data_IF_758076729506
#
_entry.id   IF_758076729506
#
_cell.length_a   1.000
_cell.length_b   1.000
_cell.length_c   1.000
_cell.angle_alpha   90.00
_cell.angle_beta   90.00
_cell.angle_gamma   90.00
#
_symmetry.space_group_name_H-M   'P 1'
#
loop_
_entity.id
_entity.type
_entity.pdbx_description
1 polymer ?
#
# COMPACT_ATOMS: atom_id res chain seq x y z
N UNK A 1 37.61 45.18 -22.42
CA UNK A 1 36.83 45.80 -21.59
C UNK A 1 35.35 45.96 -22.74
N UNK A 2 34.72 44.44 -22.16
CA UNK A 2 33.06 44.25 -22.37
C UNK A 2 32.15 43.64 -21.19
N UNK A 3 31.13 44.31 -20.91
CA UNK A 3 30.96 44.11 -19.97
C UNK A 3 29.68 43.00 -19.85
N UNK A 4 29.73 41.96 -18.90
CA UNK A 4 29.29 41.03 -18.48
C UNK A 4 27.95 41.27 -18.20
N UNK A 5 26.57 41.10 -19.01
CA UNK A 5 25.43 41.73 -18.67
C UNK A 5 24.93 39.91 -17.97
N UNK A 6 24.75 40.67 -16.55
CA UNK A 6 23.85 39.65 -15.55
C UNK A 6 22.83 38.73 -16.10
N UNK A 7 22.49 37.58 -16.12
CA UNK A 7 21.35 37.13 -15.82
C UNK A 7 20.20 37.12 -15.10
N UNK A 8 18.84 37.54 -15.09
CA UNK A 8 18.25 37.39 -13.70
C UNK A 8 18.04 35.99 -13.06
N UNK A 9 18.21 36.29 -11.68
CA UNK A 9 18.14 35.24 -10.78
C UNK A 9 16.28 34.94 -10.99
N UNK A 10 16.08 33.81 -11.52
CA UNK A 10 14.44 33.45 -11.49
C UNK A 10 14.23 33.17 -9.70
N UNK A 11 12.88 34.41 -9.63
CA UNK A 11 12.34 33.94 -8.05
C UNK A 11 11.91 32.64 -8.29
N UNK A 12 12.46 32.08 -6.94
CA UNK A 12 11.93 30.76 -6.41
C UNK A 12 10.69 31.08 -6.27
N UNK A 13 8.89 31.06 -6.81
CA UNK A 13 8.00 31.17 -6.43
C UNK A 13 7.73 30.37 -5.15
N UNK A 14 7.47 30.59 -4.20
CA UNK A 14 6.55 30.51 -2.82
C UNK A 14 5.09 29.74 -3.34
N UNK A 15 5.61 28.24 -3.74
CA UNK A 15 4.13 27.49 -3.52
C UNK A 15 2.69 28.24 -2.82
N UNK A 16 2.15 28.38 -3.05
CA UNK A 16 0.52 28.92 -2.62
C UNK A 16 0.21 28.28 -1.04
N UNK A 17 0.16 28.58 -0.66
CA UNK A 17 -0.24 27.93 1.04
C UNK A 17 -1.29 26.90 1.17
N UNK A 18 -1.85 26.57 0.51
CA UNK A 18 -2.56 25.33 0.30
C UNK A 18 -1.29 24.29 -0.36
N UNK A 19 -0.82 24.86 -1.27
CA UNK A 19 0.11 23.42 -2.17
C UNK A 19 1.37 22.84 -1.27
N UNK A 20 1.58 23.90 -0.37
CA UNK A 20 2.79 23.65 0.68
C UNK A 20 2.25 22.97 1.83
N UNK A 21 0.78 23.00 2.21
CA UNK A 21 0.16 21.73 3.41
C UNK A 21 -0.58 20.85 2.15
N UNK A 22 -0.31 20.51 0.97
CA UNK A 22 -0.76 18.94 0.41
C UNK A 22 0.47 18.78 0.18
N UNK A 23 1.71 19.13 -0.03
CA UNK A 23 2.78 18.41 -0.41
C UNK A 23 3.32 17.33 1.10
N UNK A 24 3.16 18.88 2.02
CA UNK A 24 3.55 18.05 3.82
C UNK A 24 2.46 17.21 3.77
N UNK A 25 1.06 17.12 3.61
CA UNK A 25 0.31 15.71 4.02
C UNK A 25 0.97 14.67 2.70
N UNK A 26 1.26 14.98 1.84
CA UNK A 26 1.59 13.54 1.02
C UNK A 26 2.79 13.07 1.40
N UNK A 27 3.90 13.83 2.10
CA UNK A 27 5.07 13.23 2.69
C UNK A 27 4.87 13.18 3.72
N UNK A 28 3.52 13.20 4.57
CA UNK A 28 3.43 12.38 5.62
C UNK A 28 2.83 10.83 5.48
N UNK A 29 1.96 10.92 4.24
CA UNK A 29 0.69 9.62 4.02
C UNK A 29 2.34 8.78 3.22
N UNK A 30 3.62 9.09 2.69
CA UNK A 30 4.28 8.49 1.87
C UNK A 30 5.30 7.68 3.64
N UNK A 31 5.53 8.74 4.26
CA UNK A 31 6.69 8.12 5.40
C UNK A 31 5.64 6.93 6.51
N UNK A 32 4.63 6.82 6.42
CA UNK A 32 3.18 5.85 6.93
C UNK A 32 3.26 4.67 6.28
N UNK A 33 3.44 4.77 4.76
CA UNK A 33 3.49 3.85 4.04
C UNK A 33 4.55 3.30 3.88
N UNK A 34 5.58 3.99 4.43
CA UNK A 34 7.16 3.22 3.86
C UNK A 34 7.04 2.66 4.80
N UNK A 35 6.74 2.62 6.41
CA UNK A 35 7.03 2.13 6.98
C UNK A 35 5.95 0.86 7.08
N UNK A 36 4.64 0.47 6.72
CA UNK A 36 3.74 -0.24 6.52
C UNK A 36 4.18 -1.43 5.39
N UNK A 37 4.92 -0.95 4.66
CA UNK A 37 5.51 -1.79 3.56
C UNK A 37 6.84 -2.34 4.03
N UNK A 38 7.89 -1.86 4.91
CA UNK A 38 8.32 -2.53 5.58
C UNK A 38 8.50 -3.60 6.44
N UNK A 39 7.56 -3.21 7.47
CA UNK A 39 6.93 -4.05 8.43
C UNK A 39 6.35 -4.95 7.92
N UNK A 40 5.72 -5.65 6.63
CA UNK A 40 4.84 -6.34 5.90
C UNK A 40 5.67 -7.58 6.12
N UNK A 41 7.25 -7.71 6.28
CA UNK A 41 7.72 -9.27 6.18
C UNK A 41 7.89 -9.73 8.17
N UNK A 42 7.23 -8.46 8.93
CA UNK A 42 7.16 -9.52 10.26
C UNK A 42 5.55 -10.06 10.00
N UNK A 43 4.83 -9.78 9.31
CA UNK A 43 3.83 -9.95 9.37
C UNK A 43 3.55 -11.65 8.42
N UNK A 44 4.64 -11.71 7.35
CA UNK A 44 5.01 -12.63 6.49
C UNK A 44 5.76 -13.74 7.51
N UNK A 45 6.66 -13.65 8.93
CA UNK A 45 7.33 -14.32 9.65
C UNK A 45 6.07 -15.08 10.25
N UNK A 46 5.28 -14.20 11.22
CA UNK A 46 4.19 -14.53 11.55
C UNK A 46 3.77 -15.56 11.37
N UNK A 47 3.25 -15.29 10.05
CA UNK A 47 2.35 -16.48 9.33
C UNK A 47 3.15 -17.90 9.11
N UNK A 48 4.86 -17.73 8.71
CA UNK A 48 5.09 -18.90 8.25
C UNK A 48 5.65 -19.24 9.87
N UNK A 49 5.58 -19.10 11.11
CA UNK A 49 5.30 -19.51 12.38
C UNK A 49 3.93 -20.28 12.96
N UNK A 50 2.70 -19.53 12.80
CA UNK A 50 1.56 -19.67 12.71
C UNK A 50 1.18 -20.86 11.45
N UNK A 51 1.89 -21.14 10.43
CA UNK A 51 1.56 -22.66 9.62
C UNK A 51 2.14 -23.78 10.30
N UNK A 52 3.10 -24.13 11.36
CA UNK A 52 3.28 -25.26 11.46
C UNK A 52 3.44 -25.12 12.91
N UNK A 53 2.95 -24.19 14.15
CA UNK A 53 2.64 -24.22 15.59
C UNK A 53 1.15 -24.48 15.66
N UNK A 54 0.71 -24.99 16.70
CA UNK A 54 -0.22 -24.82 17.15
C UNK A 54 -0.69 -23.67 18.00
N UNK A 55 -1.17 -22.66 17.60
CA UNK A 55 -1.28 -21.51 18.68
C UNK A 55 -1.79 -21.31 19.44
N UNK A 56 -2.49 -22.18 20.25
CA UNK A 56 -3.18 -22.06 20.95
C UNK A 56 -2.14 -23.14 22.43
N UNK A 57 -1.47 -24.09 21.68
CA UNK A 57 -0.94 -24.91 22.65
C UNK A 57 0.76 -24.31 22.64
N UNK A 58 1.17 -23.54 21.71
CA UNK A 58 2.70 -23.43 21.51
C UNK A 58 3.07 -24.77 20.93
N UNK A 59 4.89 -24.84 21.00
CA UNK A 59 5.51 -25.96 19.77
C UNK A 59 5.69 -26.77 21.09
N UNK A 60 5.60 -28.11 20.50
CA UNK A 60 5.71 -29.52 20.91
C UNK A 60 7.40 -30.41 20.92
N UNK A 61 7.89 -29.62 20.06
CA UNK A 61 8.78 -30.42 19.28
C UNK A 61 8.24 -31.79 18.48
N UNK A 62 6.92 -32.10 18.51
CA UNK A 62 6.80 -33.30 17.29
C UNK A 62 6.00 -32.57 16.09
N UNK A 63 6.38 -31.08 15.83
CA UNK A 63 5.81 -30.50 14.85
C UNK A 63 6.78 -31.04 13.45
N UNK A 64 6.05 -30.81 12.48
CA UNK A 64 6.90 -31.72 11.27
C UNK A 64 7.19 -30.94 10.42
N UNK A 65 7.15 -29.71 10.79
CA UNK A 65 7.70 -28.77 10.15
C UNK A 65 8.35 -27.27 11.04
N UNK A 66 8.83 -27.81 12.18
CA UNK A 66 9.71 -27.25 13.12
C UNK A 66 10.77 -26.41 12.46
N UNK A 67 11.87 -26.91 11.68
CA UNK A 67 12.64 -26.27 11.05
C UNK A 67 12.40 -25.20 10.19
N UNK A 68 11.02 -24.92 9.69
CA UNK A 68 10.58 -23.76 9.14
C UNK A 68 11.04 -22.20 10.00
N UNK A 69 11.00 -22.92 10.93
CA UNK A 69 10.98 -21.52 12.12
C UNK A 69 10.14 -20.25 11.75
N UNK A 70 11.05 -19.32 11.40
CA UNK A 70 10.40 -17.51 11.49
C UNK A 70 11.77 -17.38 10.43
N UNK A 71 10.67 -16.10 9.50
CA UNK A 71 11.83 -15.56 8.37
C UNK A 71 12.24 -14.60 9.14
N UNK A 72 13.68 -13.78 8.97
CA UNK A 72 14.60 -12.54 9.54
C UNK A 72 13.77 -11.68 8.79
N UNK A 73 14.17 -10.85 9.79
CA UNK A 73 13.41 -9.33 9.91
C UNK A 73 14.31 -8.25 9.07
N UNK A 74 13.68 -7.34 8.37
CA UNK A 74 14.39 -5.97 8.13
C UNK A 74 15.06 -5.49 9.56
N UNK A 75 15.87 -4.25 8.76
CA UNK A 75 16.34 -3.37 9.70
C UNK A 75 14.71 -2.44 8.84
N UNK A 76 14.71 -1.87 9.95
CA UNK A 76 13.34 -0.38 9.93
C UNK A 76 13.61 0.89 10.55
N UNK A 77 14.81 0.90 11.31
CA UNK A 77 14.57 2.13 12.18
C UNK A 77 14.61 3.22 11.35
N UNK A 78 15.08 3.17 9.84
CA UNK A 78 15.11 4.59 9.18
C UNK A 78 13.75 4.95 8.80
N UNK A 79 12.83 4.04 8.88
CA UNK A 79 11.30 3.64 8.47
C UNK A 79 10.50 4.12 9.64
N UNK A 80 11.17 3.88 10.44
CA UNK A 80 10.52 3.84 12.16
C UNK A 80 10.69 5.48 12.06
N UNK A 81 12.18 6.31 12.48
CA UNK A 81 12.42 7.45 12.68
C UNK A 81 11.89 8.63 11.50
N UNK A 82 11.82 8.07 10.46
CA UNK A 82 10.88 8.65 9.44
C UNK A 82 9.21 9.00 9.69
N UNK A 83 8.51 7.94 10.34
CA UNK A 83 7.22 7.96 10.62
C UNK A 83 7.14 9.03 11.91
N UNK A 84 8.39 8.77 12.85
CA UNK A 84 8.08 9.73 14.19
C UNK A 84 8.37 10.95 13.77
N UNK A 85 8.97 11.22 12.62
CA UNK A 85 9.14 12.86 12.72
C UNK A 85 8.18 12.90 11.63
N UNK A 86 7.69 12.36 10.74
CA UNK A 86 6.31 13.08 10.55
C UNK A 86 4.72 12.92 11.22
N UNK A 87 4.99 12.36 12.46
CA UNK A 87 3.60 12.34 13.36
C UNK A 87 4.18 13.61 13.83
N UNK A 88 5.21 13.93 14.30
CA UNK A 88 5.37 15.29 15.19
C UNK A 88 5.44 16.55 14.12
N UNK A 89 4.94 16.55 12.45
CA UNK A 89 4.75 17.51 11.62
C UNK A 89 3.70 17.92 11.22
N UNK A 90 3.05 19.12 10.72
CA UNK A 90 1.78 18.79 10.35
C UNK A 90 1.57 18.71 8.95
N UNK A 91 0.55 18.52 8.43
CA UNK A 91 -0.61 18.59 8.90
C UNK A 91 -0.93 17.65 10.06
N UNK A 92 -1.62 18.26 11.07
CA UNK A 92 -2.34 16.80 11.93
C UNK A 92 -3.23 15.60 11.56
N UNK A 93 -2.44 14.71 11.83
CA UNK A 93 -4.07 13.72 11.68
C UNK A 93 -3.68 12.74 13.36
N UNK A 94 -4.82 13.42 14.30
CA UNK A 94 -4.33 13.05 15.75
C UNK A 94 -4.60 11.30 15.42
N UNK A 95 -5.86 11.13 15.03
CA UNK A 95 -5.92 9.35 15.55
C UNK A 95 -5.00 8.84 14.32
N UNK A 96 -4.79 8.98 13.03
CA UNK A 96 -3.48 8.39 12.22
C UNK A 96 -1.86 8.76 12.84
N UNK A 97 -2.08 9.46 13.73
CA UNK A 97 -0.47 9.77 14.00
C UNK A 97 -0.48 8.81 15.09
N UNK A 98 -0.92 9.08 16.35
CA UNK A 98 -1.30 8.38 17.22
C UNK A 98 -1.35 6.81 17.15
N UNK A 99 -2.33 6.40 16.27
CA UNK A 99 -2.39 5.23 15.75
C UNK A 99 -0.44 4.33 15.48
N UNK A 100 -0.04 5.02 14.38
CA UNK A 100 1.31 4.75 13.83
C UNK A 100 1.72 5.09 15.25
N UNK A 101 2.53 5.26 16.06
CA UNK A 101 3.27 5.77 17.18
C UNK A 101 2.97 4.08 18.08
N UNK A 102 1.76 3.96 18.40
CA UNK A 102 1.71 2.69 19.16
C UNK A 102 1.72 1.45 18.20
N UNK A 103 1.49 1.60 16.76
CA UNK A 103 2.07 0.51 15.72
C UNK A 103 3.64 0.49 15.92
N UNK A 104 3.89 1.76 15.97
CA UNK A 104 5.73 1.15 16.28
C UNK A 104 6.06 1.09 16.93
N UNK A 105 5.31 1.44 18.61
CA UNK A 105 5.67 0.34 19.76
C UNK A 105 5.36 -0.93 19.54
N UNK A 106 4.51 -1.59 19.43
CA UNK A 106 3.78 -2.98 19.16
C UNK A 106 5.15 -3.23 18.19
N UNK A 107 5.50 -3.01 16.88
CA UNK A 107 6.23 -3.77 16.67
C UNK A 107 7.70 -3.61 17.16
N UNK A 108 8.44 -2.73 17.67
CA UNK A 108 9.53 -2.78 18.52
C UNK A 108 8.93 -3.69 19.64
N UNK A 109 8.26 -4.09 20.40
CA UNK A 109 8.17 -5.37 21.37
C UNK A 109 8.15 -6.49 20.48
N UNK A 110 7.70 -6.40 19.13
CA UNK A 110 7.22 -8.20 18.90
C UNK A 110 9.08 -8.28 17.83
N UNK A 111 9.73 -7.72 17.60
CA UNK A 111 10.74 -7.48 16.49
C UNK A 111 11.36 -8.22 17.16
N UNK A 112 12.22 -8.03 18.48
CA UNK A 112 13.30 -8.59 19.00
C UNK A 112 12.43 -10.13 19.58
N UNK A 113 11.45 -10.63 19.93
CA UNK A 113 11.23 -11.78 19.72
C UNK A 113 11.13 -12.27 19.12
N UNK A 114 10.60 -11.92 17.29
CA UNK A 114 10.53 -12.85 16.44
C UNK A 114 12.18 -13.17 15.61
N UNK A 115 13.05 -12.33 15.99
CA UNK A 115 14.57 -12.32 16.12
C UNK A 115 15.00 -13.41 16.79
N UNK A 116 14.69 -13.08 18.12
CA UNK A 116 15.30 -14.13 19.10
C UNK A 116 14.87 -15.97 18.55
N UNK A 117 13.59 -16.02 18.54
CA UNK A 117 13.00 -17.34 17.87
C UNK A 117 13.29 -17.90 16.65
N UNK A 118 13.53 -16.98 15.35
CA UNK A 118 14.13 -16.96 14.33
C UNK A 118 15.69 -18.11 14.60
N UNK A 119 16.43 -17.21 15.57
CA UNK A 119 17.85 -17.80 15.54
C UNK A 119 17.72 -19.54 16.41
N UNK A 120 16.59 -19.10 17.58
CA UNK A 120 16.48 -20.13 18.46
C UNK A 120 15.94 -21.31 17.25
N UNK A 121 15.00 -21.47 16.14
CA UNK A 121 14.95 -22.43 15.78
C UNK A 121 16.25 -22.94 14.54
N UNK A 122 16.73 -21.70 13.85
CA UNK A 122 17.34 -21.58 13.06
C UNK A 122 18.64 -22.60 13.30
N UNK A 123 19.12 -22.35 14.65
CA UNK A 123 20.63 -23.10 15.57
C UNK A 123 19.88 -24.59 15.83
N UNK A 124 18.90 -24.73 15.82
CA UNK A 124 18.21 -25.90 16.41
C UNK A 124 18.27 -26.10 17.87
N UNK A 125 18.86 -25.15 18.26
CA UNK A 125 18.61 -25.09 19.91
C UNK A 125 17.51 -26.24 20.87
N UNK A 126 15.99 -26.06 20.23
CA UNK A 126 15.16 -26.75 20.45
C UNK A 126 15.36 -28.09 20.70
N UNK A 127 17.22 -28.87 19.96
CA UNK A 127 17.14 -30.29 20.34
C UNK A 127 18.10 -30.47 21.83
N UNK A 128 18.19 -29.02 21.81
CA UNK A 128 19.33 -29.18 23.80
C UNK A 128 18.49 -28.73 25.22
N UNK A 129 17.71 -28.58 24.61
CA UNK A 129 16.84 -27.89 25.95
C UNK A 129 15.12 -28.10 25.60
N UNK A 130 15.34 -29.05 25.22
CA UNK A 130 13.44 -29.48 25.22
C UNK A 130 12.21 -28.87 24.84
N UNK A 131 12.38 -27.69 23.98
CA UNK A 131 11.29 -26.49 23.89
C UNK A 131 11.31 -26.05 24.88
N UNK A 132 12.25 -25.48 25.76
CA UNK A 132 11.55 -24.76 26.75
C UNK A 132 11.56 -23.38 26.49
N UNK A 133 12.90 -22.87 25.81
CA UNK A 133 12.74 -21.72 25.23
C UNK A 133 12.02 -21.14 23.88
N UNK A 134 11.32 -22.15 23.13
CA UNK A 134 10.32 -21.78 22.27
C UNK A 134 9.16 -21.95 23.03
N UNK A 135 8.67 -22.70 23.87
CA UNK A 135 7.38 -22.24 24.60
C UNK A 135 7.16 -21.06 25.40
N UNK A 136 8.42 -20.65 25.78
CA UNK A 136 8.51 -19.32 26.59
C UNK A 136 8.27 -17.89 25.29
N UNK A 137 9.26 -18.54 24.35
CA UNK A 137 8.80 -17.26 23.16
C UNK A 137 7.38 -17.24 22.53
N UNK A 138 6.72 -18.80 22.51
CA UNK A 138 5.70 -18.69 21.97
C UNK A 138 4.54 -18.02 22.39
N UNK A 139 4.47 -17.95 24.44
CA UNK A 139 4.01 -17.56 25.00
C UNK A 139 3.90 -16.08 24.90
N UNK A 140 5.37 -15.10 24.62
CA UNK A 140 5.56 -13.48 24.55
C UNK A 140 5.10 -13.37 23.35
N UNK A 141 5.27 -13.84 22.30
CA UNK A 141 5.08 -13.59 20.78
C UNK A 141 3.76 -13.77 20.31
N UNK A 142 2.84 -14.32 20.84
CA UNK A 142 1.45 -14.78 20.51
C UNK A 142 0.40 -13.40 20.83
N UNK A 143 0.57 -12.93 22.47
CA UNK A 143 0.31 -11.40 22.97
C UNK A 143 0.81 -10.21 21.90
N UNK A 144 1.96 -10.46 21.91
CA UNK A 144 2.63 -9.58 21.07
C UNK A 144 2.23 -9.20 19.41
N UNK A 145 2.00 -10.25 18.91
CA UNK A 145 1.53 -10.48 17.75
C UNK A 145 0.44 -10.15 17.74
N UNK A 146 -0.42 -10.24 17.98
CA UNK A 146 -2.25 -10.29 18.56
C UNK A 146 -2.23 -8.60 18.19
N UNK A 147 -1.14 -7.64 19.11
CA UNK A 147 -1.55 -6.25 19.37
C UNK A 147 -0.99 -5.68 18.15
N UNK A 148 0.31 -6.29 17.44
CA UNK A 148 0.75 -5.56 16.53
C UNK A 148 -0.27 -5.66 15.07
N UNK A 149 -0.58 -6.67 15.04
CA UNK A 149 -1.97 -7.19 13.83
C UNK A 149 -2.88 -6.26 13.80
N UNK A 150 -3.35 -6.36 15.35
CA UNK A 150 -4.59 -4.77 15.63
C UNK A 150 -3.97 -3.64 14.78
N UNK A 151 -3.44 -3.67 15.37
CA UNK A 151 -2.82 -2.07 14.85
C UNK A 151 -2.56 -1.85 13.56
N UNK A 152 -2.21 -2.97 13.27
CA UNK A 152 -1.88 -2.83 11.22
C UNK A 152 -3.05 -2.69 10.75
N UNK A 153 -4.06 -3.37 11.14
CA UNK A 153 -5.33 -3.83 10.87
C UNK A 153 -5.90 -2.27 10.80
N UNK A 154 -6.01 -0.96 11.98
CA UNK A 154 -6.39 -0.41 12.15
C UNK A 154 -5.84 0.81 11.20
N UNK A 155 -4.06 0.88 11.03
CA UNK A 155 -3.75 1.82 10.30
C UNK A 155 -3.99 1.62 9.44
N UNK A 156 -3.85 0.35 8.34
CA UNK A 156 -4.30 -0.12 7.29
C UNK A 156 -5.92 1.18 7.17
N UNK A 157 -6.46 0.92 7.82
CA UNK A 157 -7.92 1.42 7.98
C UNK A 157 -8.13 3.05 7.96
N UNK A 158 -7.36 3.29 8.54
CA UNK A 158 -7.15 5.11 8.53
C UNK A 158 -6.33 5.68 7.16
N UNK A 159 -5.47 5.26 7.26
CA UNK A 159 -4.60 4.81 5.85
C UNK A 159 -5.49 4.86 4.36
N UNK A 160 -6.26 3.96 4.04
CA UNK A 160 -7.00 3.92 3.14
C UNK A 160 -8.01 5.52 3.10
N UNK A 161 -8.31 5.64 3.98
CA UNK A 161 -9.54 6.99 3.99
C UNK A 161 -8.63 8.13 4.06
N UNK A 162 -7.32 8.05 4.44
CA UNK A 162 -6.89 9.39 4.33
C UNK A 162 -6.48 9.65 2.65
N UNK A 163 -5.57 8.59 2.12
CA UNK A 163 -5.60 8.58 1.23
C UNK A 163 -6.51 9.15 0.05
N UNK A 164 -7.29 8.44 0.43
CA UNK A 164 -8.31 8.46 -0.73
C UNK A 164 -9.11 10.38 -0.79
N UNK A 165 -8.75 10.73 0.37
CA UNK A 165 -9.28 12.34 0.62
C UNK A 165 -7.87 12.87 0.39
N UNK A 166 -6.61 13.01 0.55
CA UNK A 166 -5.80 13.21 -0.31
C UNK A 166 -5.60 13.32 -1.62
N UNK A 167 -5.93 12.06 -2.61
CA UNK A 167 -6.24 11.93 -3.65
C UNK A 167 -6.99 12.79 -4.38
N UNK A 168 -8.02 13.27 -3.89
CA UNK A 168 -9.23 14.20 -4.09
C UNK A 168 -9.08 15.18 -4.04
N UNK A 169 -8.08 15.50 -3.22
CA UNK A 169 -7.52 17.25 -2.90
C UNK A 169 -6.50 17.29 -3.84
N UNK A 170 -5.77 16.63 -4.09
CA UNK A 170 -4.74 16.34 -5.37
C UNK A 170 -5.57 17.05 -6.53
N UNK A 171 -6.37 15.97 -7.00
CA UNK A 171 -7.51 16.32 -8.49
C UNK A 171 -7.66 17.39 -8.27
N UNK A 172 -8.22 17.99 -7.67
CA UNK A 172 -9.14 19.39 -6.71
C UNK A 172 -7.67 20.58 -7.12
N UNK A 173 -7.29 20.27 -6.72
CA UNK A 173 -6.08 21.36 -6.96
C UNK A 173 -4.95 21.00 -8.61
N UNK A 174 -5.24 19.85 -9.13
CA UNK A 174 -4.57 19.71 -10.02
C UNK A 174 -5.88 20.65 -11.43
N UNK A 175 -7.20 20.46 -10.99
CA UNK A 175 -7.84 21.65 -11.37
C UNK A 175 -8.25 22.46 -11.37
N UNK A 176 -7.40 22.99 -10.36
CA UNK A 176 -7.64 24.43 -10.47
C UNK A 176 -6.56 25.23 -10.87
N UNK A 177 -5.20 24.59 -10.68
CA UNK A 177 -4.22 25.01 -11.74
C UNK A 177 -4.67 25.41 -13.11
N UNK A 178 -4.63 24.17 -13.80
CA UNK A 178 -5.10 23.69 -15.33
C UNK A 178 -5.87 23.06 -15.57
N UNK A 179 -6.94 23.39 -15.18
CA UNK A 179 -8.02 22.99 -15.66
C UNK A 179 -8.05 21.26 -15.74
N UNK A 180 -8.80 20.53 -16.45
CA UNK A 180 -9.02 18.90 -16.73
C UNK A 180 -7.82 18.72 -17.41
N UNK A 181 -6.97 18.71 -17.54
CA UNK A 181 -5.82 18.94 -18.45
C UNK A 181 -5.35 17.65 -18.63
N UNK A 182 -4.83 17.46 -19.39
CA UNK A 182 -3.84 15.79 -19.92
C UNK A 182 -3.39 14.89 -18.48
N UNK A 183 -2.66 15.72 -17.86
CA UNK A 183 -2.27 15.51 -16.57
C UNK A 183 -3.26 15.10 -15.71
N UNK A 184 -4.24 15.70 -15.47
CA UNK A 184 -6.12 15.93 -14.40
C UNK A 184 -6.16 14.57 -15.43
N UNK A 185 -6.63 14.07 -16.67
CA UNK A 185 -6.69 13.26 -16.77
C UNK A 185 -6.18 11.67 -16.51
N UNK A 186 -4.76 11.35 -16.54
CA UNK A 186 -3.82 10.56 -16.23
C UNK A 186 -3.94 10.16 -14.66
N UNK A 187 -4.35 11.01 -13.71
CA UNK A 187 -4.19 11.43 -12.65
C UNK A 187 -5.94 10.89 -11.87
N UNK A 188 -6.92 11.38 -12.92
CA UNK A 188 -8.22 11.26 -12.43
C UNK A 188 -8.19 9.32 -12.59
N UNK A 189 -7.93 8.99 -13.93
CA UNK A 189 -7.85 7.03 -13.87
C UNK A 189 -6.91 6.78 -12.92
N UNK A 190 -5.35 7.01 -12.41
CA UNK A 190 -4.75 5.92 -11.53
C UNK A 190 -5.47 6.14 -10.11
N UNK A 191 -6.27 7.17 -9.76
CA UNK A 191 -7.08 7.30 -8.56
C UNK A 191 -7.94 6.10 -8.43
N UNK A 192 -8.96 6.45 -9.50
CA UNK A 192 -9.86 5.14 -9.62
C UNK A 192 -9.07 4.21 -9.81
N UNK A 193 -8.32 3.98 -10.42
CA UNK A 193 -7.68 2.32 -11.00
C UNK A 193 -7.13 1.74 -9.07
N UNK A 194 -6.27 3.15 -8.60
CA UNK A 194 -5.96 2.72 -7.38
C UNK A 194 -7.46 2.01 -6.10
N UNK A 195 -8.70 2.90 -5.99
CA UNK A 195 -10.15 2.42 -5.61
C UNK A 195 -10.29 0.94 -5.84
N UNK A 196 -10.24 0.34 -7.29
CA UNK A 196 -10.34 -0.85 -7.60
C UNK A 196 -8.58 -1.80 -7.00
N UNK A 197 -7.85 -1.43 -7.31
CA UNK A 197 -7.05 -2.51 -6.86
C UNK A 197 -7.18 -2.80 -5.44
N UNK A 198 -7.60 -1.50 -4.62
CA UNK A 198 -7.39 -2.04 -2.24
C UNK A 198 -8.63 -2.51 -2.25
N UNK A 199 -9.60 -3.20 -3.16
CA UNK A 199 -10.59 -4.20 -3.47
C UNK A 199 -10.28 -5.91 -4.24
N UNK A 200 -8.94 -5.32 -4.62
CA UNK A 200 -8.34 -6.61 -5.30
C UNK A 200 -8.33 -8.19 -3.83
N UNK A 201 -8.49 -9.28 -3.89
CA UNK A 201 -8.26 -10.30 -3.14
C UNK A 201 -7.07 -10.78 -3.01
N UNK A 202 -6.14 -11.09 -1.81
CA UNK A 202 -5.20 -11.67 -1.45
C UNK A 202 -5.64 -13.03 -1.45
N UNK A 203 -4.60 -13.88 -1.19
CA UNK A 203 -4.13 -15.20 -0.50
C UNK A 203 -4.82 -15.24 0.93
N UNK A 204 -5.07 -14.50 1.49
CA UNK A 204 -5.55 -14.20 3.46
C UNK A 204 -6.85 -13.76 2.80
N UNK A 205 -7.33 -12.92 1.89
CA UNK A 205 -8.67 -12.47 1.61
C UNK A 205 -9.02 -12.82 0.48
N UNK A 206 -9.69 -13.91 -0.14
CA UNK A 206 -9.62 -14.51 -1.43
C UNK A 206 -11.19 -13.87 -1.67
N UNK A 207 -11.93 -13.49 -0.74
CA UNK A 207 -13.65 -13.41 -1.25
C UNK A 207 -13.67 -11.61 -0.94
N UNK A 208 -14.02 -11.41 -2.14
CA UNK A 208 -14.15 -10.03 -2.63
C UNK A 208 -15.69 -9.52 -2.34
N UNK A 209 -15.63 -8.29 -1.58
CA UNK A 209 -17.36 -7.67 -1.55
C UNK A 209 -17.34 -6.63 -2.73
N UNK A 210 -18.12 -7.73 -3.49
CA UNK A 210 -18.78 -7.66 -4.53
C UNK A 210 -19.73 -6.10 -5.14
N UNK A 211 -20.10 -5.59 -3.99
CA UNK A 211 -20.58 -4.56 -3.66
C UNK A 211 -19.44 -3.33 -3.90
N UNK A 212 -18.74 -2.96 -2.65
CA UNK A 212 -17.68 -2.49 -2.92
C UNK A 212 -17.18 -2.77 -4.42
N UNK A 213 -16.45 -3.63 -4.75
CA UNK A 213 -15.87 -3.93 -6.02
C UNK A 213 -16.59 -3.41 -6.98
N UNK A 214 -17.72 -3.73 -7.42
CA UNK A 214 -18.72 -3.13 -8.25
C UNK A 214 -18.59 -1.65 -8.74
N UNK A 215 -18.79 -0.95 -7.24
CA UNK A 215 -18.93 0.35 -6.99
C UNK A 215 -17.80 1.14 -7.67
N UNK A 216 -16.67 0.27 -7.20
CA UNK A 216 -14.91 0.92 -7.91
C UNK A 216 -14.82 0.64 -9.19
N UNK A 217 -15.51 -0.09 -10.29
CA UNK A 217 -15.17 -0.49 -11.25
C UNK A 217 -15.64 0.75 -12.14
N UNK A 218 -17.16 0.74 -11.61
CA UNK A 218 -18.13 2.39 -11.72
C UNK A 218 -17.45 3.43 -12.26
N UNK A 219 -17.10 3.96 -10.97
CA UNK A 219 -16.10 5.03 -10.44
C UNK A 219 -14.66 4.94 -11.64
N UNK A 220 -14.19 4.02 -11.97
CA UNK A 220 -12.97 3.99 -12.53
C UNK A 220 -13.30 3.93 -14.39
N UNK A 221 -14.89 3.33 -14.45
CA UNK A 221 -15.99 3.09 -15.86
C UNK A 221 -15.95 4.85 -15.92
N UNK A 222 -16.33 5.74 -15.10
CA UNK A 222 -16.07 7.22 -15.07
C UNK A 222 -15.15 7.64 -15.19
N UNK A 223 -14.59 7.55 -14.85
CA UNK A 223 -13.09 8.27 -15.32
C UNK A 223 -12.11 7.92 -16.61
N UNK A 224 -12.65 6.49 -17.74
CA UNK A 224 -12.00 6.38 -18.76
C UNK A 224 -13.14 7.18 -19.64
N UNK A 225 -13.94 7.37 -19.07
CA UNK A 225 -15.36 7.77 -20.14
C UNK A 225 -14.56 9.49 -20.34
N UNK A 226 -14.68 10.09 -18.96
CA UNK A 226 -14.23 11.42 -19.01
C UNK A 226 -12.73 11.71 -19.76
N UNK A 227 -11.42 10.60 -19.47
CA UNK A 227 -10.60 10.73 -20.31
C UNK A 227 -10.73 10.58 -22.31
N UNK A 228 -11.66 9.80 -21.99
CA UNK A 228 -12.01 9.44 -23.76
C UNK A 228 -12.99 10.78 -24.44
N UNK A 229 -13.71 10.85 -23.85
CA UNK A 229 -14.35 12.44 -23.53
C UNK A 229 -13.24 14.14 -24.03
N UNK A 230 -12.15 13.58 -23.16
CA UNK A 230 -11.27 14.68 -23.52
C UNK A 230 -10.39 14.60 -24.78
N UNK A 231 -10.18 13.33 -25.35
CA UNK A 231 -9.58 13.00 -26.25
C UNK A 231 -10.17 13.58 -27.46
N UNK A 232 -11.11 13.44 -27.39
CA UNK A 232 -12.28 13.18 -28.59
C UNK A 232 -12.17 14.68 -29.03
N UNK A 233 -12.18 15.75 -28.01
CA UNK A 233 -12.19 17.04 -27.60
C UNK A 233 -10.62 17.71 -28.06
N UNK A 234 -9.55 16.84 -27.62
CA UNK A 234 -8.19 17.03 -28.27
C UNK A 234 -7.22 15.98 -29.18
N UNK A 235 -7.66 15.80 -30.22
CA UNK A 235 -7.22 14.87 -31.12
C UNK A 235 -5.78 15.14 -31.39
N UNK A 236 -4.88 13.84 -31.33
CA UNK A 236 -3.20 14.26 -31.21
C UNK A 236 -2.40 14.09 -30.12
N UNK A 237 -3.64 14.28 -28.88
CA UNK A 237 -2.69 14.15 -27.70
C UNK A 237 -2.77 12.78 -26.83
N UNK A 238 -1.38 12.48 -27.32
CA UNK A 238 -1.28 11.26 -26.56
C UNK A 238 -1.24 11.32 -24.76
N UNK A 239 -1.58 10.47 -23.85
CA UNK A 239 -1.94 10.29 -22.88
C UNK A 239 -1.07 9.22 -22.20
N UNK A 240 -0.73 8.47 -23.19
CA UNK A 240 0.28 7.41 -23.01
C UNK A 240 -0.30 6.03 -22.01
N UNK A 241 -1.54 5.95 -21.36
CA UNK A 241 -2.41 5.34 -20.92
C UNK A 241 -3.62 4.64 -21.16
N UNK A 242 -4.20 5.56 -22.40
CA UNK A 242 -5.34 5.37 -22.68
C UNK A 242 -6.19 4.10 -23.21
N UNK A 243 -4.90 3.70 -23.73
CA UNK A 243 -5.45 2.41 -24.43
C UNK A 243 -4.96 0.77 -23.26
N UNK A 244 -4.41 1.06 -22.54
CA UNK A 244 -4.69 0.37 -20.95
C UNK A 244 -5.58 0.54 -20.20
N UNK A 245 -5.87 1.86 -20.13
CA UNK A 245 -7.03 2.29 -19.14
C UNK A 245 -8.64 1.52 -19.44
N UNK A 246 -8.59 1.45 -20.86
CA UNK A 246 -9.56 0.66 -21.45
C UNK A 246 -9.74 -0.55 -21.35
N UNK A 247 -8.77 -1.34 -22.10
CA UNK A 247 -8.20 -2.54 -21.88
C UNK A 247 -8.42 -2.90 -20.62
N UNK A 248 -8.05 -2.24 -19.29
CA UNK A 248 -8.27 -2.65 -18.20
C UNK A 248 -9.64 -2.72 -17.53
N UNK A 249 -10.10 -1.92 -18.03
CA UNK A 249 -11.52 -1.46 -17.67
C UNK A 249 -12.64 -2.95 -18.16
N UNK A 250 -12.34 -3.46 -19.59
CA UNK A 250 -13.06 -4.41 -19.89
C UNK A 250 -12.60 -5.44 -19.19
N UNK A 251 -11.04 -6.13 -18.94
CA UNK A 251 -10.89 -7.28 -17.83
C UNK A 251 -12.00 -7.06 -16.63
N UNK A 252 -11.96 -5.82 -16.11
CA UNK A 252 -12.26 -5.86 -14.59
C UNK A 252 -13.65 -6.07 -14.61
N UNK A 253 -14.48 -5.74 -16.03
CA UNK A 253 -16.16 -6.54 -16.01
C UNK A 253 -16.39 -7.82 -16.03
N UNK A 254 -15.38 -8.12 -16.87
CA UNK A 254 -15.09 -9.58 -16.98
C UNK A 254 -15.01 -10.91 -15.53
N UNK A 255 -13.74 -9.44 -14.82
CA UNK A 255 -13.56 -10.26 -13.49
C UNK A 255 -14.81 -10.15 -12.79
N UNK A 256 -15.34 -9.03 -12.59
CA UNK A 256 -16.52 -8.81 -11.30
C UNK A 256 -17.73 -9.92 -11.89
N UNK A 257 -18.00 -9.96 -13.70
CA UNK A 257 -18.92 -10.96 -13.67
C UNK A 257 -18.58 -12.60 -13.14
N UNK A 258 -17.43 -12.51 -13.24
CA UNK A 258 -16.67 -13.77 -12.62
C UNK A 258 -17.21 -14.30 -11.21
N UNK A 259 -16.59 -13.08 -10.33
CA UNK A 259 -17.07 -12.88 -9.15
C UNK A 259 -18.07 -13.08 -8.75
N UNK A 260 -19.23 -12.62 -9.38
CA UNK A 260 -20.34 -12.87 -9.04
C UNK A 260 -21.13 -14.10 -9.17
N UNK A 261 -20.65 -14.67 -10.03
CA UNK A 261 -20.63 -16.53 -10.46
C UNK A 261 -20.24 -17.15 -9.25
N UNK A 262 -19.14 -16.76 -8.75
CA UNK A 262 -18.37 -17.34 -7.51
C UNK A 262 -18.89 -17.16 -6.35
N UNK A 263 -19.79 -16.00 -6.21
CA UNK A 263 -20.19 -15.07 -4.83
C UNK A 263 -19.09 -14.52 -4.60
N UNK A 264 -18.22 -13.60 -5.15
CA UNK A 264 -17.09 -12.99 -4.74
C UNK A 264 -15.53 -14.59 -4.48
N UNK A 265 -15.40 -15.45 -4.25
CA UNK A 265 -14.36 -16.27 -4.18
C UNK A 265 -13.75 -16.53 -5.38
N UNK A 266 -12.34 -15.60 -5.79
CA UNK A 266 -11.16 -16.04 -6.59
C UNK A 266 -10.87 -16.96 -7.14
N UNK A 267 -10.56 -18.03 -5.96
CA UNK A 267 -10.43 -19.35 -6.07
C UNK A 267 -11.14 -20.28 -7.21
N UNK A 268 -12.59 -19.20 -7.24
CA UNK A 268 -13.31 -20.23 -8.03
C UNK A 268 -13.27 -19.87 -9.41
N UNK A 269 -12.17 -19.75 -10.54
CA UNK A 269 -12.10 -19.84 -11.17
C UNK A 269 -11.48 -18.19 -12.31
N UNK A 270 -11.53 -17.00 -10.84
CA UNK A 270 -10.96 -15.65 -11.25
C UNK A 270 -9.40 -15.35 -10.77
N UNK A 271 -9.06 -16.17 -10.38
CA UNK A 271 -7.31 -16.25 -10.27
C UNK A 271 -6.14 -15.82 -11.02
N UNK A 272 -6.75 -16.11 -12.47
CA UNK A 272 -5.75 -15.87 -13.27
C UNK A 272 -6.28 -14.08 -13.81
N UNK A 273 -7.20 -14.11 -13.78
CA UNK A 273 -7.41 -12.71 -14.43
C UNK A 273 -7.17 -11.80 -12.68
N UNK A 274 -7.42 -11.97 -11.52
CA UNK A 274 -6.47 -11.36 -10.29
C UNK A 274 -5.31 -11.19 -10.64
N UNK A 275 -4.41 -11.84 -11.22
CA UNK A 275 -2.93 -11.83 -11.38
C UNK A 275 -2.80 -10.62 -12.65
N UNK A 276 -3.65 -11.04 -13.62
CA UNK A 276 -3.29 -9.96 -14.93
C UNK A 276 -3.79 -8.54 -14.26
N UNK A 277 -4.89 -7.95 -13.93
CA UNK A 277 -5.15 -6.79 -13.43
C UNK A 277 -4.50 -6.52 -12.57
N UNK A 278 -3.52 -7.26 -11.68
CA UNK A 278 -2.50 -6.53 -10.42
C UNK A 278 -1.28 -6.10 -11.57
N UNK A 279 -0.96 -6.65 -12.86
CA UNK A 279 0.26 -7.00 -13.36
C UNK A 279 0.19 -5.65 -14.18
N UNK A 280 -1.23 -5.58 -15.06
CA UNK A 280 -1.90 -4.28 -15.87
C UNK A 280 -1.90 -3.52 -15.25
N UNK A 281 -2.40 -2.74 -13.88
CA UNK A 281 -1.93 -1.79 -13.23
C UNK A 281 -0.88 -1.35 -12.89
N UNK A 282 0.27 -2.32 -12.37
CA UNK A 282 1.76 -1.79 -12.06
C UNK A 282 2.25 -0.87 -13.60
N UNK A 283 1.74 -1.67 -14.86
CA UNK A 283 2.37 -1.00 -15.76
C UNK A 283 1.62 0.59 -16.31
N UNK A 284 0.22 0.47 -15.68
CA UNK A 284 -0.22 1.63 -16.27
C UNK A 284 0.79 3.07 -14.70
N UNK A 285 1.16 2.58 -13.87
CA UNK A 285 1.80 3.36 -12.89
C UNK A 285 2.94 3.75 -13.57
N UNK A 286 4.16 2.57 -14.27
CA UNK A 286 5.09 3.17 -15.19
C UNK A 286 4.63 4.14 -16.43
N UNK A 287 3.49 3.60 -16.85
CA UNK A 287 3.31 4.63 -18.23
C UNK A 287 2.87 6.06 -17.58
N UNK A 288 2.02 6.17 -16.55
CA UNK A 288 1.40 7.29 -15.79
C UNK A 288 3.06 8.34 -15.65
N UNK A 289 3.97 7.76 -14.82
CA UNK A 289 4.74 8.11 -14.45
C UNK A 289 5.76 8.88 -15.68
N UNK A 290 5.67 8.07 -17.04
CA UNK A 290 6.28 8.33 -18.24
C UNK A 290 5.77 9.98 -18.74
N UNK A 291 3.98 10.13 -18.74
CA UNK A 291 3.55 10.76 -19.42
C UNK A 291 3.56 12.12 -18.09
N UNK A 292 3.87 12.20 -17.16
CA UNK A 292 4.22 13.44 -16.05
C UNK A 292 5.83 14.06 -16.64
N UNK A 293 6.28 13.25 -16.93
CA UNK A 293 7.88 13.61 -17.36
C UNK A 293 8.01 14.53 -18.72
N UNK A 294 7.05 13.86 -19.99
CA UNK A 294 6.89 14.01 -20.88
C UNK A 294 5.91 15.47 -21.49
N UNK A 295 4.77 15.80 -20.09
CA UNK A 295 4.07 17.19 -20.22
C UNK A 295 4.79 18.23 -19.52
N UNK A 296 5.88 18.00 -19.17
CA UNK A 296 6.38 19.38 -18.32
C UNK A 296 7.66 19.85 -19.43
#
# INVERSE_FOLDING_TARGET
MVSAQGVPAQSAASAPAGEAELQAAISKSNAYTALMNRTLRAIQSWERYASWVDMKKGPTGKERYIDYGLYSLYDVTGEIQKAEEAAARAPKLPEIDATVLSYIKAYQELAPLITRAERYYDRKDYRDDNLAEGQKLHAQMVPAAKTFLELRARLDAGMRVYKTALDAQELAALESREGKSARWQVRNVMVNARAVIDLMPSNEKPIVDLKAFDAAVAGYAGAVREMDDFKDKNPGKSLFVDSQASSWLGRLRDFSSKLAKSKGDVRRGAANDANWIVSSYNTMITLSESAVRFSR
#
